data_IF_688888662218
#
_entry.id   IF_688888662218
#
_cell.length_a   1.000
_cell.length_b   1.000
_cell.length_c   1.000
_cell.angle_alpha   90.00
_cell.angle_beta   90.00
_cell.angle_gamma   90.00
#
_symmetry.space_group_name_H-M   'P 1'
#
loop_
_entity.id
_entity.type
_entity.pdbx_description
1 polymer ?
#
# COMPACT_ATOMS: atom_id res chain seq x y z
N UNK A 1 -1.35 -29.99 0.15
CA UNK A 1 0.04 -29.66 -0.25
C UNK A 1 -0.07 -27.97 -0.02
N UNK A 2 0.76 -27.27 0.40
CA UNK A 2 1.35 -26.07 0.58
C UNK A 2 1.68 -25.40 -1.07
N UNK A 3 0.87 -23.91 -0.88
CA UNK A 3 1.86 -22.81 -1.29
C UNK A 3 2.75 -21.47 -1.02
N UNK A 4 3.68 -21.54 -1.33
CA UNK A 4 4.57 -20.30 -1.04
C UNK A 4 4.55 -18.92 -1.67
N UNK A 5 3.90 -18.00 -1.51
CA UNK A 5 4.05 -16.76 -2.19
C UNK A 5 5.41 -16.03 -1.78
N UNK A 6 6.17 -15.79 -2.80
CA UNK A 6 7.29 -14.89 -2.45
C UNK A 6 7.38 -13.39 -3.10
N UNK A 7 7.00 -12.27 -1.71
CA UNK A 7 6.93 -10.99 -2.33
C UNK A 7 7.60 -9.98 -1.54
N UNK A 8 9.16 -9.79 -1.89
CA UNK A 8 10.23 -9.06 -0.80
C UNK A 8 10.21 -7.76 -1.09
N UNK A 9 9.19 -6.68 -1.62
CA UNK A 9 9.37 -5.40 -1.97
C UNK A 9 8.90 -4.73 -0.90
N UNK A 10 8.54 -3.77 -0.82
CA UNK A 10 7.80 -2.70 -0.10
C UNK A 10 6.34 -3.15 0.08
N UNK A 11 6.10 -2.00 1.04
CA UNK A 11 4.63 -2.14 1.85
C UNK A 11 3.12 -2.32 0.20
N UNK A 12 3.53 -1.20 -0.10
CA UNK A 12 2.21 -1.05 -1.02
C UNK A 12 2.50 -1.92 -2.20
N UNK A 13 3.50 -2.81 -2.57
CA UNK A 13 3.53 -3.49 -3.42
C UNK A 13 3.29 -4.74 -2.91
N UNK A 14 2.93 -5.16 -1.46
CA UNK A 14 2.59 -6.34 -1.05
C UNK A 14 0.89 -6.18 -1.17
N UNK A 15 0.44 -4.99 -0.50
CA UNK A 15 -1.04 -4.75 -0.50
C UNK A 15 -2.03 -5.07 -1.85
N UNK A 16 -0.71 -4.65 -2.95
CA UNK A 16 -1.25 -4.86 -4.52
C UNK A 16 -1.63 -6.11 -4.44
N UNK A 17 -1.16 -7.55 -3.70
CA UNK A 17 -1.11 -8.63 -3.83
C UNK A 17 -2.10 -9.38 -3.19
N UNK A 18 -2.75 -8.70 -2.16
CA UNK A 18 -3.95 -9.29 -1.39
C UNK A 18 -4.64 -9.98 -2.00
N UNK A 19 -5.68 -9.01 -2.83
CA UNK A 19 -6.56 -9.43 -3.37
C UNK A 19 -6.66 -11.43 -4.03
N UNK A 20 -4.98 -11.55 -4.54
CA UNK A 20 -4.83 -12.38 -5.12
C UNK A 20 -4.74 -13.34 -4.10
N UNK A 21 -3.71 -13.35 -2.89
CA UNK A 21 -3.54 -13.99 -1.79
C UNK A 21 -5.47 -14.47 -1.41
N UNK A 22 -6.22 -13.32 -1.26
CA UNK A 22 -7.67 -14.02 -0.85
C UNK A 22 -8.14 -14.75 -2.08
N UNK A 23 -7.79 -14.49 -2.98
CA UNK A 23 -8.76 -15.66 -4.17
C UNK A 23 -7.87 -16.88 -3.96
N UNK A 24 -6.70 -17.24 -3.88
CA UNK A 24 -5.95 -18.38 -3.22
C UNK A 24 -6.35 -18.66 -1.96
N UNK A 25 -7.05 -17.99 -1.06
CA UNK A 25 -7.25 -18.82 0.22
C UNK A 25 -8.47 -19.44 0.58
N UNK A 26 -9.09 -18.77 -0.86
CA UNK A 26 -10.95 -19.41 -1.23
C UNK A 26 -11.23 -20.80 -1.76
N UNK A 27 -9.71 -20.61 -2.57
CA UNK A 27 -10.06 -21.80 -3.66
C UNK A 27 -8.83 -22.77 -3.25
N UNK A 28 -7.98 -22.89 -1.87
CA UNK A 28 -6.93 -23.82 -1.77
C UNK A 28 -7.00 -24.29 0.00
N UNK A 29 -7.80 -22.79 0.79
CA UNK A 29 -7.63 -22.63 2.06
C UNK A 29 -6.62 -22.00 2.80
N UNK A 30 -6.37 -21.22 3.85
CA UNK A 30 -5.49 -20.47 4.45
C UNK A 30 -4.57 -21.32 4.98
N UNK A 31 -4.73 -22.55 5.71
CA UNK A 31 -3.62 -23.76 6.30
C UNK A 31 -2.78 -23.97 4.87
N UNK A 32 -2.72 -23.99 3.81
CA UNK A 32 -2.05 -24.54 2.75
C UNK A 32 -1.08 -23.22 2.36
N UNK A 33 -1.32 -21.96 2.63
CA UNK A 33 -0.48 -20.51 2.10
C UNK A 33 0.31 -20.16 3.37
N UNK A 34 1.66 -20.80 2.97
CA UNK A 34 2.77 -19.62 3.37
C UNK A 34 3.26 -18.34 2.62
N UNK A 35 3.66 -17.33 3.21
CA UNK A 35 4.14 -16.35 2.44
C UNK A 35 5.64 -15.65 3.00
N UNK A 36 6.73 -15.45 1.73
CA UNK A 36 7.52 -15.11 2.43
C UNK A 36 7.59 -13.28 2.17
N UNK A 37 8.09 -12.42 2.84
CA UNK A 37 7.80 -11.07 3.18
C UNK A 37 9.37 -10.48 3.18
N UNK A 38 9.42 -9.42 3.09
CA UNK A 38 10.63 -8.38 3.10
C UNK A 38 10.54 -8.39 4.97
N UNK A 39 12.04 -8.12 6.03
CA UNK A 39 12.04 -7.73 7.18
C UNK A 39 11.46 -6.04 6.86
N UNK A 40 11.59 -5.09 6.13
CA UNK A 40 11.62 -4.15 6.13
C UNK A 40 9.83 -3.52 6.31
N UNK A 41 8.83 -4.57 6.21
CA UNK A 41 7.51 -5.04 5.86
C UNK A 41 7.25 -5.34 6.90
N UNK A 42 6.23 -4.30 7.98
CA UNK A 42 5.81 -4.86 9.40
C UNK A 42 5.02 -5.61 9.80
N UNK A 43 5.91 -6.71 9.92
CA UNK A 43 5.88 -8.17 10.20
C UNK A 43 4.29 -8.54 10.87
N UNK A 44 4.54 -7.66 12.27
CA UNK A 44 3.34 -7.94 13.43
C UNK A 44 2.09 -7.38 12.76
N UNK A 45 2.05 -6.46 11.66
CA UNK A 45 0.69 -6.20 10.89
C UNK A 45 0.26 -7.20 10.45
N UNK A 46 1.14 -8.18 9.40
CA UNK A 46 0.48 -9.41 8.66
C UNK A 46 0.20 -10.69 9.44
N UNK A 47 0.82 -10.98 10.41
CA UNK A 47 0.57 -12.08 11.51
C UNK A 47 -0.55 -11.72 12.30
N UNK A 48 -1.42 -11.14 11.99
CA UNK A 48 -2.70 -10.94 12.77
C UNK A 48 -3.81 -10.92 11.66
N UNK A 49 -3.49 -11.05 10.54
CA UNK A 49 -4.63 -10.84 9.37
C UNK A 49 -5.06 -12.38 8.99
N UNK A 50 -4.77 -13.23 9.97
CA UNK A 50 -5.66 -14.79 9.64
C UNK A 50 -5.33 -15.21 8.17
N UNK A 51 -4.83 -14.36 7.26
CA UNK A 51 -5.34 -14.51 5.89
C UNK A 51 -4.46 -15.64 5.24
N UNK A 52 -3.12 -16.17 5.98
CA UNK A 52 -1.94 -17.32 5.46
C UNK A 52 -1.53 -18.51 6.88
N UNK A 53 -0.90 -19.57 6.74
CA UNK A 53 -0.90 -19.99 7.31
C UNK A 53 0.39 -19.92 8.13
N UNK A 54 1.31 -19.45 7.33
CA UNK A 54 3.00 -19.26 8.38
C UNK A 54 3.07 -17.47 7.32
N UNK A 55 3.83 -16.64 8.02
CA UNK A 55 4.19 -15.29 7.77
C UNK A 55 5.72 -15.69 7.86
N UNK A 56 6.81 -16.03 6.60
CA UNK A 56 8.11 -15.80 6.90
C UNK A 56 8.95 -14.67 6.56
N UNK A 57 9.86 -14.02 7.60
CA UNK A 57 10.39 -13.03 7.53
C UNK A 57 11.98 -13.44 6.52
N UNK A 58 11.96 -12.65 5.57
CA UNK A 58 13.32 -12.66 4.77
C UNK A 58 14.13 -11.11 5.09
N UNK A 59 15.38 -11.65 6.13
CA UNK A 59 16.70 -10.39 6.13
C UNK A 59 16.92 -9.84 5.11
N UNK A 60 17.15 -8.78 4.76
CA UNK A 60 17.68 -7.97 3.40
C UNK A 60 19.30 -7.89 3.96
N UNK A 61 19.84 -8.32 5.48
CA UNK A 61 21.37 -7.71 4.98
C UNK A 61 21.89 -9.36 6.21
N UNK A 62 21.14 -9.97 7.13
CA UNK A 62 21.70 -10.88 7.76
C UNK A 62 21.66 -12.48 7.12
N UNK A 63 23.05 -12.80 6.67
CA UNK A 63 23.24 -13.88 5.43
C UNK A 63 22.99 -14.98 6.40
N UNK A 64 23.51 -15.55 7.53
CA UNK A 64 22.82 -16.17 8.14
C UNK A 64 21.98 -16.41 8.63
N UNK A 65 20.79 -15.46 9.05
CA UNK A 65 19.33 -15.90 8.74
C UNK A 65 18.38 -15.76 7.20
N UNK A 66 19.74 -15.41 6.47
CA UNK A 66 18.61 -16.11 5.07
C UNK A 66 19.09 -17.66 4.81
N UNK A 67 20.11 -18.24 4.96
CA UNK A 67 20.47 -19.67 4.93
C UNK A 67 19.68 -20.14 5.76
N UNK A 68 19.38 -20.02 7.29
CA UNK A 68 18.74 -20.62 8.25
C UNK A 68 16.84 -20.35 7.42
N UNK A 69 16.30 -19.16 7.25
CA UNK A 69 15.67 -19.99 6.37
C UNK A 69 14.74 -20.34 5.30
N UNK A 70 16.16 -20.58 4.48
CA UNK A 70 16.19 -21.40 2.85
C UNK A 70 16.15 -23.05 3.73
N UNK A 71 16.98 -23.07 4.65
CA UNK A 71 16.91 -24.68 5.43
C UNK A 71 15.68 -24.71 5.90
N UNK A 72 14.74 -24.01 6.80
CA UNK A 72 13.84 -24.40 7.13
C UNK A 72 12.52 -24.38 5.84
N UNK A 73 12.32 -23.54 5.32
CA UNK A 73 11.44 -23.86 3.91
C UNK A 73 12.20 -25.09 3.48
N UNK A 74 13.33 -25.42 2.88
CA UNK A 74 13.68 -27.00 2.49
C UNK A 74 13.05 -28.24 2.63
N UNK A 75 12.66 -28.37 4.19
CA UNK A 75 12.02 -29.05 5.00
C UNK A 75 10.30 -29.09 4.38
N UNK A 76 9.97 -28.06 3.67
CA UNK A 76 8.45 -28.09 3.07
C UNK A 76 8.16 -28.19 1.91
N UNK A 77 7.68 -29.62 1.48
CA UNK A 77 7.27 -29.67 -0.50
C UNK A 77 6.02 -28.76 -0.48
N UNK A 78 6.52 -27.68 -1.42
CA UNK A 78 5.24 -26.97 -1.58
C UNK A 78 4.66 -27.23 -2.99
N UNK A 79 3.19 -27.27 -3.40
CA UNK A 79 3.14 -27.79 -4.30
C UNK A 79 3.11 -26.61 -5.73
N UNK A 80 3.36 -24.99 -5.34
CA UNK A 80 3.63 -24.06 -6.34
C UNK A 80 4.49 -23.22 -5.36
N UNK A 81 4.98 -22.64 -6.19
CA UNK A 81 6.10 -21.33 -4.92
C UNK A 81 5.72 -20.32 -6.31
N UNK A 82 5.12 -19.22 -5.74
CA UNK A 82 4.63 -18.20 -6.55
C UNK A 82 5.59 -17.07 -6.69
N UNK A 83 6.20 -16.38 -6.99
CA UNK A 83 6.92 -15.23 -7.34
C UNK A 83 6.39 -14.16 -7.48
N UNK A 84 5.88 -12.84 -6.94
CA UNK A 84 5.73 -12.19 -7.28
C UNK A 84 6.29 -10.69 -7.65
N UNK A 85 7.64 -10.83 -6.84
CA UNK A 85 8.21 -9.36 -6.97
C UNK A 85 9.48 -9.48 -8.42
N UNK A 86 9.50 -10.19 -8.91
CA UNK A 86 10.34 -10.33 -10.23
C UNK A 86 11.97 -10.12 -9.99
N UNK A 87 12.33 -9.88 -8.57
CA UNK A 87 13.88 -10.09 -7.50
C UNK A 87 14.86 -11.44 -7.81
N UNK A 88 15.71 -11.08 -8.28
CA UNK A 88 16.92 -12.04 -8.47
C UNK A 88 17.02 -13.07 -7.08
N UNK A 89 17.09 -12.31 -5.77
CA UNK A 89 17.00 -12.75 -4.32
C UNK A 89 15.82 -13.90 -4.29
N UNK A 90 14.61 -13.62 -5.19
CA UNK A 90 13.26 -14.15 -4.55
C UNK A 90 13.18 -14.96 -5.45
N UNK A 91 14.05 -15.26 -6.41
CA UNK A 91 13.92 -16.05 -7.76
C UNK A 91 15.42 -17.18 -7.10
N UNK A 92 16.39 -16.51 -6.52
CA UNK A 92 17.20 -17.85 -6.26
C UNK A 92 17.59 -18.57 -5.13
N UNK A 93 16.47 -17.73 -4.18
CA UNK A 93 15.89 -18.92 -2.71
C UNK A 93 15.04 -19.77 -3.09
N UNK A 94 14.11 -19.71 -4.38
CA UNK A 94 13.03 -20.86 -4.80
C UNK A 94 13.47 -21.82 -5.35
N UNK A 95 14.86 -21.83 -5.59
CA UNK A 95 15.74 -23.13 -5.95
C UNK A 95 15.92 -23.76 -5.08
N UNK A 96 16.52 -23.80 -4.07
CA UNK A 96 16.49 -24.26 -2.98
C UNK A 96 15.61 -25.07 -2.69
N UNK A 97 14.53 -24.68 -2.81
CA UNK A 97 13.05 -24.67 -2.39
C UNK A 97 12.70 -25.74 -2.82
N UNK A 98 12.17 -27.16 -2.39
CA UNK A 98 11.21 -28.69 -2.55
C UNK A 98 10.03 -28.22 -3.35
N UNK A 99 9.09 -28.01 -4.85
CA UNK A 99 8.40 -27.85 -5.48
C UNK A 99 8.21 -28.44 -6.34
N UNK A 100 6.62 -28.55 -6.81
CA UNK A 100 6.36 -29.27 -8.16
C UNK A 100 5.87 -28.56 -9.29
N UNK A 101 5.85 -27.28 -8.97
CA UNK A 101 5.50 -25.81 -10.06
C UNK A 101 5.65 -24.75 -9.51
N UNK A 102 6.89 -23.80 -10.34
CA UNK A 102 6.95 -22.59 -10.14
C UNK A 102 6.74 -21.61 -10.73
N UNK A 103 5.86 -20.36 -10.20
CA UNK A 103 5.17 -19.59 -11.22
C UNK A 103 5.93 -18.12 -10.94
N UNK A 104 6.83 -17.83 -12.22
CA UNK A 104 7.53 -16.51 -12.25
C UNK A 104 6.82 -15.47 -12.76
N UNK A 105 6.77 -14.44 -12.41
CA UNK A 105 6.62 -13.05 -12.88
C UNK A 105 8.26 -12.58 -13.45
N UNK A 106 8.64 -12.07 -13.96
CA UNK A 106 9.89 -12.10 -14.22
C UNK A 106 9.64 -10.54 -15.25
N UNK A 107 10.71 -9.35 -14.77
CA UNK A 107 11.44 -8.68 -15.71
C UNK A 107 11.61 -8.38 -16.58
N UNK A 108 11.90 -8.98 -17.64
CA UNK A 108 12.52 -9.23 -19.06
C UNK A 108 13.85 -8.27 -19.32
N UNK A 109 13.80 -7.60 -18.68
CA UNK A 109 15.36 -5.93 -18.75
C UNK A 109 16.01 -6.40 -17.91
N UNK A 110 16.06 -7.29 -17.09
CA UNK A 110 16.87 -7.30 -15.62
C UNK A 110 17.41 -8.90 -15.61
N UNK A 111 17.31 -9.87 -16.54
CA UNK A 111 18.14 -10.86 -16.33
C UNK A 111 19.33 -10.54 -16.98
N UNK A 112 20.32 -11.24 -16.37
CA UNK A 112 21.47 -11.54 -16.32
C UNK A 112 21.13 -13.07 -17.92
N UNK A 113 22.12 -13.13 -18.79
CA UNK A 113 22.19 -14.52 -19.59
C UNK A 113 22.22 -16.21 -18.93
N UNK A 114 23.01 -15.92 -18.07
CA UNK A 114 23.30 -16.65 -17.08
C UNK A 114 21.80 -17.60 -16.45
N UNK A 115 21.54 -16.62 -16.03
CA UNK A 115 19.78 -16.53 -14.98
C UNK A 115 19.22 -17.08 -15.81
N UNK A 116 18.95 -16.46 -16.81
CA UNK A 116 18.17 -16.48 -18.20
C UNK A 116 17.99 -17.92 -18.91
N UNK A 117 19.15 -18.56 -18.78
CA UNK A 117 19.24 -20.21 -19.24
C UNK A 117 19.13 -20.83 -18.59
N UNK A 118 19.05 -20.95 -17.33
CA UNK A 118 18.90 -22.08 -16.05
C UNK A 118 17.33 -22.02 -16.09
N UNK A 119 16.73 -20.99 -16.09
CA UNK A 119 15.58 -20.64 -15.66
C UNK A 119 14.86 -20.97 -16.95
N UNK A 120 14.33 -20.80 -18.14
CA UNK A 120 13.64 -20.86 -19.37
C UNK A 120 13.74 -22.34 -19.40
N UNK A 121 14.89 -23.31 -19.12
CA UNK A 121 14.89 -24.75 -19.60
C UNK A 121 14.45 -25.85 -18.18
N UNK A 122 14.17 -25.10 -17.08
CA UNK A 122 13.28 -25.78 -16.30
C UNK A 122 11.54 -26.47 -16.92
N UNK A 123 11.41 -27.40 -17.14
CA UNK A 123 10.43 -27.88 -17.40
C UNK A 123 9.16 -27.73 -16.25
N UNK A 124 9.75 -27.07 -14.51
CA UNK A 124 8.98 -27.09 -13.46
C UNK A 124 8.59 -25.36 -12.81
N UNK A 125 9.09 -24.33 -14.22
CA UNK A 125 8.80 -23.31 -14.38
C UNK A 125 8.03 -22.53 -15.36
N UNK A 126 6.87 -21.97 -14.96
CA UNK A 126 5.85 -21.27 -16.11
C UNK A 126 6.68 -19.52 -15.34
N UNK A 127 7.10 -18.92 -16.41
CA UNK A 127 7.05 -17.59 -17.17
C UNK A 127 5.95 -16.99 -17.21
N UNK A 128 5.65 -15.96 -16.45
CA UNK A 128 5.30 -14.50 -16.73
C UNK A 128 5.84 -13.12 -16.85
N UNK A 129 5.71 -12.84 -18.13
CA UNK A 129 6.51 -12.32 -18.65
C UNK A 129 6.20 -10.93 -17.98
N UNK A 130 6.82 -9.79 -17.29
CA UNK A 130 6.50 -8.59 -17.72
C UNK A 130 7.17 -7.78 -18.24
N UNK A 131 6.33 -7.32 -19.34
CA UNK A 131 7.02 -6.27 -20.68
C UNK A 131 6.83 -4.63 -20.57
N UNK A 132 6.50 -4.26 -18.74
CA UNK A 132 5.86 -3.48 -18.64
C UNK A 132 4.59 -2.33 -19.02
N UNK A 133 4.33 -2.72 -20.50
CA UNK A 133 2.85 -2.30 -21.02
C UNK A 133 1.90 -2.68 -20.58
N UNK A 134 1.93 -3.81 -19.78
CA UNK A 134 0.55 -4.43 -19.02
C UNK A 134 0.26 -3.26 -17.54
N UNK A 135 -0.63 -3.91 -16.92
CA UNK A 135 -1.28 -3.56 -15.28
C UNK A 135 -0.99 -4.50 -14.99
N UNK A 136 -0.48 -4.26 -13.36
CA UNK A 136 -0.18 -5.47 -12.47
C UNK A 136 -1.39 -6.37 -11.78
N UNK A 137 -2.76 -5.49 -12.20
CA UNK A 137 -3.70 -6.35 -12.00
C UNK A 137 -3.75 -7.42 -12.78
N UNK A 138 -3.86 -7.41 -14.51
CA UNK A 138 -3.55 -7.91 -15.66
C UNK A 138 -2.58 -9.32 -15.49
N UNK A 139 -1.27 -8.95 -14.67
CA UNK A 139 -0.39 -10.02 -14.25
C UNK A 139 -0.14 -10.77 -13.95
N UNK A 140 -1.24 -10.30 -12.64
CA UNK A 140 -1.52 -11.60 -11.36
C UNK A 140 -2.79 -12.06 -11.61
N UNK A 141 -3.23 -11.43 -12.25
CA UNK A 141 -4.55 -12.21 -13.29
C UNK A 141 -3.95 -13.55 -13.78
N UNK A 142 -2.80 -13.59 -14.35
CA UNK A 142 -2.16 -14.64 -15.67
C UNK A 142 -1.23 -15.47 -14.58
N UNK A 143 -0.64 -15.10 -13.28
CA UNK A 143 -0.40 -15.72 -12.18
C UNK A 143 -1.53 -16.92 -11.87
N UNK A 144 -2.82 -16.43 -11.67
CA UNK A 144 -3.86 -17.31 -11.42
C UNK A 144 -4.40 -18.35 -12.26
N UNK A 145 -4.59 -17.72 -13.45
CA UNK A 145 -4.73 -18.54 -14.75
C UNK A 145 -4.42 -19.55 -15.18
N UNK A 146 -2.79 -19.59 -14.50
CA UNK A 146 -2.06 -20.84 -14.48
C UNK A 146 -2.49 -21.81 -13.73
N UNK A 147 -2.95 -21.55 -12.33
CA UNK A 147 -3.49 -22.47 -11.71
C UNK A 147 -5.21 -22.59 -11.52
N UNK A 148 -5.49 -22.21 -12.55
CA UNK A 148 -7.37 -22.30 -12.40
C UNK A 148 -7.76 -21.33 -11.69
N UNK A 149 -7.30 -20.52 -11.35
CA UNK A 149 -7.88 -19.58 -10.12
C UNK A 149 -8.53 -18.41 -10.52
N UNK A 150 -9.81 -17.87 -10.91
CA UNK A 150 -10.14 -16.78 -11.11
C UNK A 150 -10.46 -15.55 -9.95
N UNK A 151 -9.95 -14.28 -9.66
CA UNK A 151 -10.02 -13.40 -9.12
C UNK A 151 -11.65 -12.86 -9.15
N UNK A 152 -12.25 -12.77 -8.11
CA UNK A 152 -13.53 -12.60 -7.64
C UNK A 152 -13.63 -10.87 -7.12
N UNK A 153 -15.04 -9.55 -6.69
CA UNK A 153 -14.98 -8.63 -6.42
C UNK A 153 -14.87 -8.97 -4.79
N UNK A 154 -15.10 -10.05 -4.33
CA UNK A 154 -14.84 -10.28 -3.11
C UNK A 154 -13.62 -10.54 -2.54
N UNK A 155 -12.66 -10.61 -3.30
CA UNK A 155 -10.59 -11.13 -2.73
C UNK A 155 -10.79 -9.58 -2.97
N UNK A 156 -11.20 -8.32 -3.06
CA UNK A 156 -10.43 -7.29 -3.21
C UNK A 156 -11.25 -6.43 -1.38
N UNK A 157 -11.88 -7.44 -0.93
CA UNK A 157 -12.72 -7.01 0.12
C UNK A 157 -11.33 -7.53 1.62
N UNK A 158 -10.39 -6.81 1.64
CA UNK A 158 -9.54 -6.51 2.85
C UNK A 158 -10.33 -6.73 4.30
N UNK A 159 -9.74 -8.10 5.28
CA UNK A 159 -10.46 -7.92 6.29
C UNK A 159 -10.84 -6.79 6.86
N UNK A 160 -12.24 -6.84 7.98
CA UNK A 160 -12.41 -5.93 8.24
C UNK A 160 -11.98 -5.81 9.65
N UNK A 161 -10.87 -4.87 10.23
CA UNK A 161 -10.96 -4.78 11.69
C UNK A 161 -12.47 -4.35 12.02
N UNK A 162 -13.12 -5.26 12.99
CA UNK A 162 -14.37 -5.05 13.83
C UNK A 162 -14.84 -3.86 14.59
N UNK A 163 -13.62 -3.04 14.97
CA UNK A 163 -13.72 -1.63 15.87
C UNK A 163 -13.14 -0.70 15.46
N UNK A 164 -13.18 0.54 15.27
CA UNK A 164 -12.93 1.75 15.42
C UNK A 164 -12.61 2.14 16.89
N UNK A 165 -13.61 1.30 17.64
CA UNK A 165 -13.17 1.56 19.34
C UNK A 165 -11.44 1.11 19.52
N UNK A 166 -11.15 -0.11 18.92
CA UNK A 166 -10.27 -0.41 19.14
C UNK A 166 -8.61 0.85 18.61
N UNK A 167 -8.58 1.48 17.85
CA UNK A 167 -7.95 2.56 17.97
C UNK A 167 -7.99 3.75 19.35
N UNK A 168 -6.61 4.08 19.58
CA UNK A 168 -6.26 4.61 20.81
C UNK A 168 -6.94 6.14 20.25
N UNK A 169 -8.23 6.33 19.47
CA UNK A 169 -8.30 7.62 19.55
C UNK A 169 -9.12 8.28 20.61
N UNK A 170 -8.65 9.34 21.14
CA UNK A 170 -9.42 10.17 22.36
C UNK A 170 -10.52 9.64 22.40
N UNK A 171 -11.53 9.42 22.93
CA UNK A 171 -13.35 8.87 23.36
C UNK A 171 -13.92 9.80 22.29
N UNK A 172 -13.70 11.16 22.58
CA UNK A 172 -14.53 12.40 21.76
C UNK A 172 -14.06 12.33 20.78
N UNK A 173 -13.00 11.12 19.99
CA UNK A 173 -13.00 11.28 18.37
C UNK A 173 -13.26 9.89 17.94
N UNK A 174 -13.83 9.50 18.79
CA UNK A 174 -14.46 7.95 18.26
C UNK A 174 -15.93 7.92 17.89
N UNK A 175 -16.35 8.80 18.56
CA UNK A 175 -17.81 8.94 18.75
C UNK A 175 -18.27 9.66 17.36
N UNK A 176 -17.24 10.70 17.02
CA UNK A 176 -18.11 12.14 16.92
C UNK A 176 -17.34 12.73 15.51
N UNK A 177 -16.20 11.38 14.98
CA UNK A 177 -16.20 11.73 13.78
C UNK A 177 -16.92 10.93 12.66
N UNK A 178 -17.86 10.76 12.45
CA UNK A 178 -18.30 9.88 11.22
C UNK A 178 -18.28 11.43 10.20
N UNK A 179 -17.75 10.98 8.80
CA UNK A 179 -18.07 12.03 7.82
C UNK A 179 -16.55 12.90 7.74
N UNK A 180 -16.07 12.13 7.08
CA UNK A 180 -14.29 12.88 6.68
C UNK A 180 -13.79 12.71 5.75
N UNK A 181 -13.22 13.62 5.55
CA UNK A 181 -11.90 12.99 4.36
C UNK A 181 -10.59 12.72 5.15
N UNK A 182 -9.84 12.13 4.51
CA UNK A 182 -8.44 11.53 5.20
C UNK A 182 -7.30 12.34 3.48
N UNK A 183 -6.92 12.97 4.68
CA UNK A 183 -5.52 13.42 4.29
C UNK A 183 -4.25 12.81 4.53
N UNK A 184 -3.55 12.30 3.92
CA UNK A 184 -2.20 11.88 4.20
C UNK A 184 -1.19 12.91 3.51
N UNK A 185 -0.32 13.83 4.21
CA UNK A 185 0.32 14.59 4.33
C UNK A 185 2.15 13.62 5.04
N UNK A 186 2.52 13.30 3.59
CA UNK A 186 3.73 13.22 3.95
C UNK A 186 5.08 13.54 3.08
N UNK A 187 6.32 12.93 2.96
CA UNK A 187 7.66 13.77 2.56
C UNK A 187 7.37 13.59 0.80
N UNK A 188 6.48 12.68 0.70
CA UNK A 188 6.13 13.57 -1.18
C UNK A 188 5.55 14.37 -1.51
N UNK A 189 4.61 15.29 -0.55
CA UNK A 189 4.72 16.88 -0.74
C UNK A 189 5.30 17.92 -0.54
N UNK A 190 6.97 17.15 -0.74
CA UNK A 190 8.17 17.88 -0.98
C UNK A 190 8.64 17.22 -1.98
N UNK A 191 9.28 18.10 -2.60
CA UNK A 191 10.24 17.09 -4.10
C UNK A 191 11.59 17.40 -3.36
N UNK A 192 12.23 18.21 -2.71
CA UNK A 192 13.01 18.28 -1.78
C UNK A 192 13.38 16.94 -0.83
N UNK A 193 12.46 16.33 -0.29
CA UNK A 193 12.38 15.90 0.61
C UNK A 193 12.18 13.96 0.51
N UNK A 194 11.64 14.10 -1.05
CA UNK A 194 11.52 12.63 -1.59
C UNK A 194 12.38 12.64 -3.20
N UNK A 195 11.90 13.46 -4.20
CA UNK A 195 12.12 13.16 -5.66
C UNK A 195 12.44 14.61 -6.09
N UNK A 196 13.93 14.92 -5.82
CA UNK A 196 13.82 16.19 -6.42
C UNK A 196 13.65 16.71 -7.79
N UNK A 197 13.66 15.79 -9.16
CA UNK A 197 13.25 16.37 -10.46
C UNK A 197 11.66 15.93 -10.43
N UNK A 198 10.75 15.56 -8.97
CA UNK A 198 9.53 16.16 -9.55
C UNK A 198 8.68 17.29 -9.28
N UNK A 199 7.83 17.58 -9.49
CA UNK A 199 7.19 19.08 -9.31
C UNK A 199 6.78 19.07 -8.20
N UNK A 200 7.45 20.29 -7.51
CA UNK A 200 7.11 20.19 -6.20
C UNK A 200 5.62 20.67 -5.81
N UNK A 201 5.01 20.38 -5.00
CA UNK A 201 3.98 21.19 -4.28
C UNK A 201 4.18 21.92 -3.03
N UNK A 202 5.09 21.60 -2.19
CA UNK A 202 5.45 22.64 -0.77
C UNK A 202 4.93 23.51 -0.39
N UNK A 203 3.56 22.90 0.09
CA UNK A 203 2.31 23.62 0.66
C UNK A 203 2.72 24.33 1.96
N UNK A 204 2.61 25.88 2.09
CA UNK A 204 2.99 26.89 3.21
C UNK A 204 1.94 26.72 4.65
N UNK A 205 2.49 26.68 5.62
CA UNK A 205 1.31 26.88 6.26
C UNK A 205 0.18 27.99 6.47
N UNK A 206 0.14 29.14 5.77
CA UNK A 206 -0.67 29.79 5.67
C UNK A 206 -1.95 29.83 4.57
N UNK A 207 -1.23 29.34 3.13
CA UNK A 207 -2.17 28.59 2.17
C UNK A 207 -2.78 26.96 2.51
N UNK A 208 -2.17 26.31 3.82
CA UNK A 208 -3.01 24.85 4.16
C UNK A 208 -3.65 25.40 5.04
N UNK A 209 -3.97 26.13 5.94
CA UNK A 209 -5.06 26.51 6.52
C UNK A 209 -5.91 26.83 5.82
N UNK A 210 -5.64 28.30 4.99
CA UNK A 210 -6.78 28.66 4.07
C UNK A 210 -6.99 27.73 3.10
N UNK A 211 -6.68 26.44 2.61
CA UNK A 211 -7.29 25.28 2.02
C UNK A 211 -8.04 24.76 3.00
N UNK A 212 -7.87 24.09 4.05
CA UNK A 212 -8.63 23.75 5.37
C UNK A 212 -9.72 24.16 5.23
N UNK A 213 -10.06 25.68 5.72
CA UNK A 213 -11.16 26.33 5.83
C UNK A 213 -12.03 26.35 4.68
N UNK A 214 -11.54 26.79 3.13
CA UNK A 214 -12.34 26.89 1.73
C UNK A 214 -12.75 25.15 1.53
N UNK A 215 -11.90 24.12 2.12
CA UNK A 215 -12.27 22.51 2.23
C UNK A 215 -13.60 22.08 3.33
N UNK A 216 -13.29 23.11 4.20
CA UNK A 216 -14.72 22.86 5.21
C UNK A 216 -15.99 23.60 4.86
N UNK A 217 -15.37 24.85 3.88
CA UNK A 217 -17.03 25.52 3.89
C UNK A 217 -17.57 24.47 1.88
N UNK A 218 -16.92 23.90 1.51
CA UNK A 218 -17.21 23.41 0.14
C UNK A 218 -17.84 21.60 0.14
N UNK A 219 -16.70 20.78 1.77
CA UNK A 219 -17.15 19.57 1.69
C UNK A 219 -18.24 19.43 2.96
N UNK A 220 -18.20 20.16 3.77
CA UNK A 220 -19.05 20.04 5.06
C UNK A 220 -19.05 18.72 5.47
N UNK A 221 -17.44 18.58 5.75
CA UNK A 221 -16.80 17.48 6.39
C UNK A 221 -15.76 17.49 7.47
N UNK A 222 -15.32 17.32 7.89
CA UNK A 222 -14.58 16.95 8.98
C UNK A 222 -12.72 16.54 8.09
N UNK A 223 -11.66 16.46 8.66
CA UNK A 223 -10.41 16.31 7.81
C UNK A 223 -9.97 16.03 9.17
N UNK A 224 -9.41 13.94 8.43
CA UNK A 224 -7.77 13.65 9.78
C UNK A 224 -6.68 13.34 8.83
N UNK A 225 -5.46 14.59 8.77
CA UNK A 225 -4.42 14.44 8.58
C UNK A 225 -3.80 13.72 9.17
N UNK A 226 -3.10 12.52 8.28
CA UNK A 226 -2.08 11.74 8.76
C UNK A 226 -0.96 12.26 8.00
N UNK A 227 0.00 11.58 8.88
CA UNK A 227 1.68 11.89 7.75
C UNK A 227 2.57 10.84 7.81
N UNK A 228 3.42 10.76 7.22
CA UNK A 228 4.57 9.36 7.28
C UNK A 228 5.51 9.19 8.21
N UNK A 229 6.59 8.27 8.02
CA UNK A 229 7.13 7.65 8.93
C UNK A 229 8.39 9.46 9.44
N UNK A 230 8.64 10.07 8.67
CA UNK A 230 9.46 11.42 8.46
C UNK A 230 8.27 12.74 8.45
N UNK A 231 8.21 13.65 9.74
CA UNK A 231 7.21 14.23 9.98
C UNK A 231 7.98 15.71 8.68
N UNK A 232 6.84 16.14 7.70
CA UNK A 232 7.07 17.54 7.00
C UNK A 232 7.77 18.65 8.18
N UNK A 233 8.41 19.58 7.25
CA UNK A 233 8.56 20.97 8.25
C UNK A 233 6.68 21.54 8.64
N UNK A 234 5.94 21.44 7.71
CA UNK A 234 4.84 22.01 7.76
C UNK A 234 3.99 21.17 8.65
N UNK A 235 4.50 20.12 9.21
CA UNK A 235 3.20 20.15 10.18
C UNK A 235 3.62 20.01 11.60
N UNK A 236 5.01 20.35 11.74
CA UNK A 236 5.90 21.12 13.26
C UNK A 236 5.21 22.30 13.22
N UNK A 237 5.20 23.48 12.17
CA UNK A 237 4.60 24.77 12.19
C UNK A 237 2.93 24.73 12.35
N UNK A 238 2.15 23.73 11.63
CA UNK A 238 0.54 23.57 12.02
C UNK A 238 0.75 23.18 13.84
N UNK A 239 1.23 22.15 14.07
CA UNK A 239 1.42 22.21 15.25
C UNK A 239 1.57 22.78 16.27
N UNK A 240 2.49 23.87 16.13
CA UNK A 240 3.05 24.94 16.96
C UNK A 240 2.47 26.39 17.06
N UNK A 241 1.54 26.82 15.82
CA UNK A 241 0.55 28.01 15.92
C UNK A 241 -0.34 27.74 15.66
N UNK A 242 -1.41 27.03 15.53
CA UNK A 242 -2.47 26.70 14.93
C UNK A 242 -3.10 25.53 15.30
N UNK A 243 -2.37 24.48 16.17
CA UNK A 243 -3.29 23.25 16.16
C UNK A 243 -3.39 23.01 17.64
N UNK A 244 -4.06 22.60 18.64
CA UNK A 244 -4.49 22.55 20.04
C UNK A 244 -3.84 21.03 20.09
N UNK A 245 -2.94 20.93 21.37
CA UNK A 245 -3.25 19.77 21.62
C UNK A 245 -4.05 19.16 22.15
N UNK A 246 -4.51 18.16 22.02
CA UNK A 246 -5.50 16.62 22.46
C UNK A 246 -4.87 15.53 23.28
N UNK A 247 -3.71 15.02 23.11
CA UNK A 247 -2.73 14.01 23.68
C UNK A 247 -1.12 14.29 22.88
N UNK A 248 -0.87 13.32 23.25
CA UNK A 248 0.92 12.79 22.33
C UNK A 248 0.83 12.89 21.00
N UNK A 249 -0.48 12.33 20.34
CA UNK A 249 -0.40 11.89 18.97
C UNK A 249 -1.72 12.84 18.18
N UNK A 250 -2.49 13.50 19.15
CA UNK A 250 -3.28 13.93 18.58
C UNK A 250 -3.86 15.47 18.39
N UNK A 251 -3.79 16.26 17.62
CA UNK A 251 -3.53 17.62 17.41
C UNK A 251 -5.31 18.05 16.90
N UNK A 252 -5.72 19.42 17.17
CA UNK A 252 -6.99 19.31 16.26
C UNK A 252 -7.56 21.25 16.45
N UNK A 253 -7.67 21.35 15.09
CA UNK A 253 -7.76 22.71 14.56
C UNK A 253 -9.57 22.61 14.33
N UNK A 254 -9.92 23.41 15.08
CA UNK A 254 -11.81 24.18 14.86
C UNK A 254 -12.05 25.17 14.09
N UNK A 255 -12.89 24.69 12.99
CA UNK A 255 -13.21 26.15 12.08
C UNK A 255 -14.81 25.66 11.91
N UNK A 256 -15.69 26.87 12.56
CA UNK A 256 -17.28 26.52 12.47
C UNK A 256 -17.68 25.06 13.21
N UNK A 257 -18.76 24.43 12.94
CA UNK A 257 -18.66 23.15 13.24
C UNK A 257 -17.58 21.64 12.73
N UNK A 258 -16.68 22.51 12.01
CA UNK A 258 -15.91 21.48 11.43
C UNK A 258 -14.29 21.42 12.06
N UNK A 259 -13.83 20.18 12.16
CA UNK A 259 -12.51 19.99 12.78
C UNK A 259 -12.06 19.43 11.57
N UNK A 260 -9.88 19.74 11.94
CA UNK A 260 -8.82 19.27 11.30
C UNK A 260 -7.97 18.23 12.90
N UNK A 261 -7.94 17.22 11.85
CA UNK A 261 -7.46 16.10 13.09
C UNK A 261 -5.63 15.79 12.63
N UNK A 262 -4.89 16.31 13.17
CA UNK A 262 -3.48 16.12 13.10
C UNK A 262 -3.20 14.40 14.00
N UNK A 263 -3.03 13.36 13.08
CA UNK A 263 -2.84 11.92 14.10
C UNK A 263 -1.30 11.55 13.37
N UNK A 264 -0.47 11.85 14.62
CA UNK A 264 0.92 11.51 14.34
C UNK A 264 1.10 9.45 14.94
N UNK A 265 2.32 9.21 14.42
CA UNK A 265 2.53 8.13 14.47
C UNK A 265 1.51 6.86 14.22
N UNK A 266 1.03 7.42 13.00
CA UNK A 266 -0.39 6.27 12.98
C UNK A 266 0.06 4.96 12.12
N UNK A 267 0.59 3.86 12.87
CA UNK A 267 0.52 2.49 12.98
C UNK A 267 -0.44 2.27 11.90
N UNK A 268 0.15 1.67 10.96
CA UNK A 268 -0.46 0.68 9.71
C UNK A 268 -1.89 0.37 9.75
N UNK A 269 -2.26 -0.48 10.90
CA UNK A 269 -3.52 -0.86 11.39
C UNK A 269 -4.60 0.62 11.34
N UNK A 270 -4.18 1.63 12.21
CA UNK A 270 -4.85 2.24 12.35
C UNK A 270 -5.13 3.89 11.17
N UNK A 271 -3.71 3.21 10.21
CA UNK A 271 -4.05 4.15 8.76
C UNK A 271 -5.23 3.03 7.85
N UNK A 272 -4.98 1.89 7.75
CA UNK A 272 -5.82 1.00 7.66
C UNK A 272 -7.75 1.96 7.66
N UNK A 273 -7.59 1.28 9.16
CA UNK A 273 -9.29 2.19 10.11
C UNK A 273 -9.38 3.08 9.56
N UNK A 274 -8.46 4.39 9.84
CA UNK A 274 -8.59 5.63 9.58
C UNK A 274 -9.60 5.91 7.58
N UNK A 275 -8.50 4.78 6.96
CA UNK A 275 -8.79 4.82 5.59
C UNK A 275 -9.94 4.40 5.00
N UNK A 276 -10.19 3.45 5.97
CA UNK A 276 -12.05 2.33 5.75
C UNK A 276 -12.83 3.03 5.92
N UNK A 277 -13.10 3.83 6.87
CA UNK A 277 -14.06 4.82 7.29
C UNK A 277 -14.05 6.16 6.49
N UNK A 278 -13.14 6.66 5.82
CA UNK A 278 -13.13 7.80 4.94
C UNK A 278 -14.18 7.88 4.14
N UNK A 279 -14.72 9.24 3.52
CA UNK A 279 -15.29 9.61 2.83
C UNK A 279 -14.09 9.71 1.16
N UNK A 280 -13.35 10.25 1.23
CA UNK A 280 -11.93 10.51 0.52
C UNK A 280 -10.85 10.30 1.27
N UNK A 281 -10.34 9.69 0.08
CA UNK A 281 -8.49 9.80 0.41
C UNK A 281 -7.66 10.55 -0.13
N UNK A 282 -7.44 11.49 0.24
CA UNK A 282 -6.29 12.82 -1.07
C UNK A 282 -5.10 11.87 -0.14
N UNK A 283 -3.55 12.02 -1.28
CA UNK A 283 -2.66 11.49 -1.02
C UNK A 283 -1.54 11.59 -2.12
N UNK A 284 -0.99 11.71 -1.55
CA UNK A 284 0.83 11.62 -2.91
C UNK A 284 0.71 10.06 -2.95
N UNK A 285 0.63 9.43 -4.43
CA UNK A 285 0.37 7.85 -4.34
C UNK A 285 1.56 6.99 -3.77
N UNK A 286 1.06 6.25 -2.99
CA UNK A 286 1.23 5.25 -2.18
C UNK A 286 0.18 4.54 -1.76
N UNK A 287 0.75 3.36 -0.33
CA UNK A 287 0.15 2.05 0.35
C UNK A 287 -1.87 2.81 0.21
N UNK A 288 -1.47 4.17 0.75
CA UNK A 288 -2.75 4.80 0.72
C UNK A 288 -4.01 4.68 0.08
N UNK A 289 -3.08 4.88 -1.78
CA UNK A 289 -3.64 4.46 -2.82
C UNK A 289 -4.54 3.27 -3.02
N UNK A 290 -4.01 2.37 -2.40
CA UNK A 290 -4.12 0.88 -2.57
C UNK A 290 -5.48 0.78 -1.71
N UNK A 291 -5.33 1.06 -0.65
CA UNK A 291 -6.71 1.19 0.49
C UNK A 291 -7.47 1.54 -0.23
N UNK A 292 -7.59 2.85 -0.87
CA UNK A 292 -9.10 3.44 -1.59
C UNK A 292 -9.51 2.44 -2.51
N UNK A 293 -9.09 1.39 -3.29
CA UNK A 293 -9.49 0.31 -3.96
C UNK A 293 -9.44 -1.03 -3.66
N UNK A 294 -9.03 -1.43 -1.97
CA UNK A 294 -10.13 -2.33 -1.31
C UNK A 294 -11.00 -2.09 -0.49
N UNK A 295 -11.35 -0.51 -0.02
CA UNK A 295 -12.77 -0.15 0.29
C UNK A 295 -13.52 0.54 0.18
N UNK A 296 -13.39 0.50 -1.52
CA UNK A 296 -14.36 0.92 -2.54
C UNK A 296 -14.81 2.76 -2.56
N UNK A 297 -13.87 3.66 -1.47
CA UNK A 297 -13.58 4.48 -1.24
C UNK A 297 -12.88 5.77 -2.75
N UNK A 298 -13.57 6.90 -2.55
CA UNK A 298 -13.02 8.09 -3.49
C UNK A 298 -11.58 8.45 -3.18
N UNK A 299 -10.84 8.32 -4.50
CA UNK A 299 -9.27 8.46 -4.27
C UNK A 299 -8.74 10.31 -4.88
N UNK A 300 -8.24 10.52 -4.48
CA UNK A 300 -7.73 11.87 -5.14
C UNK A 300 -5.93 11.86 -4.83
N UNK A 301 -5.55 11.13 -6.03
CA UNK A 301 -4.03 10.74 -6.11
C UNK A 301 -3.34 11.75 -6.66
N UNK A 302 -2.74 11.86 -6.22
CA UNK A 302 -1.53 13.38 -6.76
C UNK A 302 -0.40 12.43 -7.42
N UNK A 303 0.09 12.49 -8.65
CA UNK A 303 0.76 12.00 -9.32
C UNK A 303 1.49 12.93 -9.95
N UNK A 304 2.98 12.41 -10.70
CA UNK A 304 3.82 13.31 -11.41
C UNK A 304 3.46 12.83 -12.56
N UNK A 305 3.15 13.86 -13.30
CA UNK A 305 2.59 13.65 -14.82
C UNK A 305 3.51 13.41 -15.83
N UNK A 306 4.85 12.84 -15.88
CA UNK A 306 5.72 12.27 -16.73
C UNK A 306 5.59 10.84 -16.42
N UNK A 307 5.20 10.53 -15.01
CA UNK A 307 4.85 9.15 -14.48
C UNK A 307 3.51 8.69 -14.37
N UNK A 308 2.59 9.09 -15.36
CA UNK A 308 1.32 8.45 -15.34
C UNK A 308 1.27 7.13 -15.40
N UNK A 309 1.72 6.88 -16.82
CA UNK A 309 1.76 5.34 -17.14
C UNK A 309 2.02 4.51 -16.20
N UNK A 310 3.41 4.96 -15.21
CA UNK A 310 3.61 4.14 -14.19
C UNK A 310 2.41 4.07 -13.14
N UNK A 311 1.85 5.16 -12.54
CA UNK A 311 0.54 5.08 -11.51
C UNK A 311 -0.33 4.48 -12.04
N UNK A 312 -0.49 4.34 -12.96
CA UNK A 312 -1.76 3.74 -14.32
C UNK A 312 -1.42 2.35 -14.05
N UNK A 313 -0.60 1.60 -14.29
CA UNK A 313 -0.47 0.47 -14.14
C UNK A 313 -0.77 -0.18 -13.07
N UNK A 314 -0.67 0.40 -11.35
CA UNK A 314 -0.82 0.25 -10.27
C UNK A 314 -2.50 0.40 -9.96
N UNK A 315 -2.55 1.45 -10.49
CA UNK A 315 -3.86 2.04 -10.19
C UNK A 315 -5.38 1.57 -10.60
N UNK A 316 -4.93 0.93 -11.90
CA UNK A 316 -6.21 0.44 -13.08
C UNK A 316 -7.27 -0.35 -12.42
N UNK A 317 -7.27 -0.93 -11.74
CA UNK A 317 -8.16 -1.38 -10.62
C UNK A 317 -9.54 -0.93 -9.77
N UNK A 318 -8.74 0.50 -9.67
CA UNK A 318 -9.56 1.48 -9.14
C UNK A 318 -10.59 1.88 -9.03
N UNK A 319 -11.95 1.38 -8.75
CA UNK A 319 -13.14 2.18 -9.65
C UNK A 319 -13.76 3.79 -9.62
N UNK A 320 -13.34 4.15 -8.36
CA UNK A 320 -13.45 5.45 -7.78
C UNK A 320 -12.21 6.34 -7.82
N UNK A 321 -11.71 6.68 -8.40
CA UNK A 321 -10.21 7.12 -9.16
C UNK A 321 -9.88 8.23 -9.51
N UNK A 322 -9.20 9.27 -9.02
CA UNK A 322 -9.54 10.81 -9.29
C UNK A 322 -8.13 11.16 -9.03
N UNK A 323 -7.07 11.54 -10.27
CA UNK A 323 -6.04 12.22 -10.43
C UNK A 323 -5.50 13.45 -10.23
N UNK A 324 -5.28 13.86 -9.65
CA UNK A 324 -4.44 15.45 -10.05
C UNK A 324 -2.73 15.36 -10.31
N UNK A 325 -2.31 16.16 -11.26
CA UNK A 325 -1.04 16.24 -11.30
C UNK A 325 -0.84 17.20 -10.47
N UNK A 326 0.84 16.65 -9.89
CA UNK A 326 1.73 17.62 -9.17
C UNK A 326 1.61 18.76 -9.57
N UNK A 327 1.82 20.08 -8.82
CA UNK A 327 1.82 21.58 -9.03
C UNK A 327 2.20 21.88 -8.09
N UNK A 328 2.26 23.75 -7.97
CA UNK A 328 2.40 24.28 -6.68
C UNK A 328 1.30 24.00 -6.19
N UNK A 329 1.04 24.47 -4.41
CA UNK A 329 0.36 23.80 -3.44
C UNK A 329 -1.32 25.00 -4.06
N UNK A 330 -0.69 26.41 -4.02
CA UNK A 330 -2.16 27.15 -4.35
C UNK A 330 -2.70 26.50 -5.65
N UNK A 331 -2.29 26.08 -6.51
CA UNK A 331 -2.95 25.73 -7.67
C UNK A 331 -3.72 24.27 -7.54
N UNK A 332 -2.58 23.59 -6.58
CA UNK A 332 -3.13 21.93 -6.48
C UNK A 332 -4.57 21.69 -5.42
N UNK A 333 -4.24 22.83 -4.43
CA UNK A 333 -5.56 22.74 -3.72
C UNK A 333 -6.82 23.10 -4.07
N UNK A 334 -6.95 24.47 -5.19
CA UNK A 334 -8.04 24.40 -6.14
C UNK A 334 -8.42 23.18 -6.50
N UNK A 335 -7.83 22.76 -7.33
CA UNK A 335 -8.70 21.29 -7.78
C UNK A 335 -9.00 20.39 -7.45
N UNK A 336 -7.88 20.33 -6.01
CA UNK A 336 -8.29 19.15 -4.49
C UNK A 336 -10.50 19.71 -4.44
N UNK A 337 -10.52 20.89 -4.52
CA UNK A 337 -11.69 21.42 -4.00
C UNK A 337 -12.59 21.09 -4.34
N UNK A 338 -12.21 21.39 -6.03
CA UNK A 338 -13.26 20.92 -7.10
C UNK A 338 -13.53 19.68 -7.16
N UNK A 339 -12.94 18.67 -7.15
CA UNK A 339 -12.78 17.49 -7.18
C UNK A 339 -13.95 16.64 -6.01
N UNK A 340 -13.73 17.17 -4.97
CA UNK A 340 -14.32 16.70 -3.84
C UNK A 340 -16.10 16.63 -3.70
N UNK A 341 -16.60 15.62 -3.73
CA UNK A 341 -17.97 15.73 -4.15
C UNK A 341 -18.95 15.51 -2.95
#
# INVERSE_FOLDING_TARGET
MKTLIIRTDKLGDFYQTLPYINALKRNIGKENIDVLISESIHYHFFEKKDIFNNLHKFSQTNLVKKILLVLKLRKISYKYIIILDAKDRSIIISFFLKCLKRVILFDTRKLNFFFRFLFLNNKKNIIIQDNRNETCFNLYNKVLDELNIKINEIDFKIIRYEDMESLNFPGSLSQNIKNYTLLHLDEKWFSSLYINKFSDISPQKEEFLIFIEKFFAKAKQNIIITTGIKYTPLIYELIDKFFTKINTNFYEYGFDNFKAIICLNSSIKELEIISMNSNNIITCHGPLSLFSGFFNINLIDIIEKTQEKWYYRHTSHIKKYNKLYRKNFKELSKEIILTIK
#
